data_IF_466655005225
#
_entry.id   IF_466655005225
#
_cell.length_a   1.000
_cell.length_b   1.000
_cell.length_c   1.000
_cell.angle_alpha   90.00
_cell.angle_beta   90.00
_cell.angle_gamma   90.00
#
_symmetry.space_group_name_H-M   'P 1'
#
loop_
_entity.id
_entity.type
_entity.pdbx_description
1 polymer ?
#
# COMPACT_ATOMS: atom_id res chain seq x y z
N UNK A 1 24.18 -8.24 -10.41
CA UNK A 1 23.26 -8.21 -10.55
C UNK A 1 22.79 -7.64 -10.28
N UNK A 2 22.30 -7.55 -9.96
CA UNK A 2 21.56 -7.14 -9.18
C UNK A 2 20.70 -7.12 -9.11
N UNK A 3 20.20 -7.20 -8.94
CA UNK A 3 19.09 -7.59 -9.06
C UNK A 3 18.09 -6.74 -8.77
N UNK A 4 17.73 -7.00 -9.43
CA UNK A 4 16.96 -5.87 -9.54
C UNK A 4 16.50 -4.80 -8.42
N UNK A 5 16.51 -3.78 -8.46
CA UNK A 5 15.89 -3.16 -7.39
C UNK A 5 13.99 -3.04 -7.65
N UNK A 6 13.79 -3.93 -8.28
CA UNK A 6 12.35 -4.26 -8.58
C UNK A 6 11.98 -5.14 -7.53
N UNK A 7 12.78 -6.13 -6.71
CA UNK A 7 12.23 -6.67 -6.16
C UNK A 7 12.33 -6.31 -4.81
N UNK A 8 12.81 -5.01 -4.73
CA UNK A 8 12.48 -4.52 -3.13
C UNK A 8 10.96 -4.28 -2.53
N UNK A 9 9.97 -3.85 -4.11
CA UNK A 9 8.59 -3.46 -2.93
C UNK A 9 7.83 -4.78 -3.21
N UNK A 10 7.09 -4.67 -2.32
CA UNK A 10 6.41 -5.25 -1.51
C UNK A 10 4.96 -5.33 -1.25
N UNK A 11 4.74 -6.60 -1.65
CA UNK A 11 2.68 -6.09 -1.42
C UNK A 11 2.97 -4.89 -0.21
N UNK A 12 1.69 -4.41 0.15
CA UNK A 12 1.28 -4.41 0.59
C UNK A 12 0.92 -4.70 2.36
N UNK A 13 0.40 -6.29 1.95
CA UNK A 13 0.21 -6.80 2.90
C UNK A 13 1.15 -8.01 3.48
N UNK A 14 2.51 -7.54 3.41
CA UNK A 14 3.50 -7.73 4.32
C UNK A 14 3.71 -6.63 4.94
N UNK A 15 3.43 -5.28 5.31
CA UNK A 15 3.50 -4.64 6.50
C UNK A 15 3.16 -4.94 7.84
N UNK A 16 3.58 -4.95 8.75
CA UNK A 16 3.33 -4.94 10.20
C UNK A 16 2.22 -3.65 10.40
N UNK A 17 1.08 -3.86 11.52
CA UNK A 17 0.88 -3.07 12.11
C UNK A 17 1.41 -1.69 12.27
N UNK A 18 1.45 -0.49 12.11
CA UNK A 18 2.09 0.33 12.41
C UNK A 18 3.16 1.14 11.80
N UNK A 19 3.09 -0.30 10.42
CA UNK A 19 4.51 0.14 9.77
C UNK A 19 4.31 1.22 8.93
N UNK A 20 5.33 1.90 8.01
CA UNK A 20 4.97 3.08 7.14
C UNK A 20 5.46 2.52 6.02
N UNK A 21 4.82 2.94 4.63
CA UNK A 21 5.35 2.58 3.87
C UNK A 21 5.03 3.34 2.32
N UNK A 22 5.66 4.09 1.50
CA UNK A 22 5.37 4.69 0.17
C UNK A 22 4.90 3.79 -0.88
N UNK A 23 3.52 3.98 -1.36
CA UNK A 23 3.20 3.58 -2.77
C UNK A 23 3.67 3.74 -4.04
N UNK A 24 4.33 2.54 -4.63
CA UNK A 24 5.17 2.58 -5.72
C UNK A 24 4.26 1.98 -6.90
N UNK A 25 3.87 1.90 -6.74
CA UNK A 25 2.35 1.08 -8.07
C UNK A 25 1.28 0.82 -6.99
N UNK A 26 0.17 0.42 -8.24
CA UNK A 26 -1.17 0.01 -7.55
C UNK A 26 -1.47 -1.21 -9.42
N UNK A 27 -1.62 -2.49 -8.62
CA UNK A 27 -2.30 -3.17 -10.27
C UNK A 27 -3.40 -3.39 -10.10
N UNK A 28 -3.64 -3.53 -11.16
CA UNK A 28 -5.22 -3.69 -11.61
C UNK A 28 -6.50 -2.67 -11.94
N UNK A 29 -7.47 -2.98 -12.19
CA UNK A 29 -8.62 -2.12 -12.72
C UNK A 29 -9.13 -0.94 -11.54
N UNK A 30 -8.86 -0.94 -10.22
CA UNK A 30 -8.27 -0.62 -8.91
C UNK A 30 -8.31 0.62 -8.65
N UNK A 31 -6.85 0.47 -9.26
CA UNK A 31 -6.06 2.16 -9.38
C UNK A 31 -6.55 2.93 -9.05
N UNK A 32 -7.38 3.72 -10.62
CA UNK A 32 -8.30 4.87 -10.96
C UNK A 32 -9.44 4.67 -9.30
N UNK A 33 -9.67 3.70 -8.89
CA UNK A 33 -10.83 4.36 -8.19
C UNK A 33 -10.07 4.68 -7.04
N UNK A 34 -9.04 4.10 -6.62
CA UNK A 34 -8.07 4.24 -5.15
C UNK A 34 -7.58 5.52 -5.05
N UNK A 35 -6.92 5.86 -6.36
CA UNK A 35 -6.50 7.47 -6.27
C UNK A 35 -7.69 8.29 -6.33
N UNK A 36 -8.99 8.39 -6.52
CA UNK A 36 -9.60 9.02 -5.84
C UNK A 36 -10.12 9.24 -4.58
N UNK A 37 -9.70 7.96 -3.74
CA UNK A 37 -9.49 7.86 -2.44
C UNK A 37 -7.95 8.66 -1.71
N UNK A 38 -7.98 9.08 -2.57
CA UNK A 38 -5.98 9.45 -2.22
C UNK A 38 -4.83 8.64 -2.21
N UNK A 39 -5.25 7.25 -2.99
CA UNK A 39 -4.44 5.81 -2.97
C UNK A 39 -3.32 6.14 -3.97
N UNK A 40 -2.36 6.56 -4.36
CA UNK A 40 -2.23 6.60 -5.01
C UNK A 40 -0.35 6.73 -5.51
N UNK A 41 0.48 6.22 -6.31
CA UNK A 41 2.08 5.59 -6.43
C UNK A 41 2.88 7.04 -5.76
N UNK A 42 3.50 7.24 -4.80
CA UNK A 42 4.37 8.32 -4.69
C UNK A 42 3.90 8.98 -3.10
N UNK A 43 2.63 8.40 -2.52
CA UNK A 43 1.82 8.68 -1.11
C UNK A 43 2.28 7.37 0.23
N UNK A 44 2.59 8.48 0.94
CA UNK A 44 3.04 7.57 1.78
C UNK A 44 1.81 7.19 3.31
N UNK A 45 1.71 5.75 3.25
CA UNK A 45 0.93 5.23 4.07
C UNK A 45 1.72 4.87 5.32
N UNK A 46 0.47 4.52 6.34
CA UNK A 46 0.47 3.54 7.43
C UNK A 46 -0.24 2.59 7.78
N UNK A 47 -0.38 1.22 7.76
CA UNK A 47 -0.64 0.19 8.30
C UNK A 47 -1.29 0.26 9.62
N UNK A 48 -2.54 0.38 10.52
CA UNK A 48 -3.42 0.46 11.31
C UNK A 48 -3.82 -0.74 11.69
N UNK A 49 -4.28 -1.65 10.89
CA UNK A 49 -5.04 -2.82 10.97
C UNK A 49 -4.43 -3.79 10.07
N UNK A 50 -4.61 -5.28 10.30
CA UNK A 50 -4.52 -6.14 8.84
C UNK A 50 -5.46 -6.67 8.88
N UNK A 51 -6.46 -7.13 10.32
CA UNK A 51 -7.79 -8.32 9.82
C UNK A 51 -8.53 -7.42 10.94
N UNK A 52 -10.16 -8.04 10.65
CA UNK A 52 -10.59 -8.40 8.77
C UNK A 52 -10.51 -7.88 7.65
N UNK A 53 -9.95 -6.52 7.66
CA UNK A 53 -9.37 -5.83 6.34
C UNK A 53 -8.27 -4.66 6.98
N UNK A 54 -7.54 -4.20 5.32
CA UNK A 54 -6.67 -3.52 5.68
C UNK A 54 -7.30 -2.35 6.55
N UNK A 55 -6.98 -1.66 7.44
CA UNK A 55 -6.77 0.01 7.47
C UNK A 55 -5.62 0.56 7.49
N UNK A 56 -5.58 1.37 6.37
CA UNK A 56 -4.66 2.23 5.91
C UNK A 56 -4.50 3.27 6.34
N UNK A 57 -3.73 4.40 6.48
CA UNK A 57 -4.09 5.67 6.76
C UNK A 57 -3.00 6.66 6.00
N UNK A 58 -3.65 7.79 5.51
CA UNK A 58 -3.09 8.70 4.80
C UNK A 58 -2.88 9.77 5.56
N UNK A 59 -1.78 11.05 4.93
CA UNK A 59 -1.96 12.30 5.28
C UNK A 59 -3.50 12.62 5.77
N UNK A 60 -4.42 12.58 5.07
CA UNK A 60 -5.97 13.24 4.93
C UNK A 60 -7.02 12.01 5.20
N UNK A 61 -6.70 10.99 5.34
CA UNK A 61 -8.01 9.83 5.26
C UNK A 61 -8.03 8.70 6.10
N UNK A 62 -8.10 7.97 6.24
CA UNK A 62 -8.28 6.38 6.90
C UNK A 62 -9.03 5.65 6.10
N UNK A 63 -8.74 4.55 5.16
CA UNK A 63 -9.22 3.64 4.41
C UNK A 63 -9.48 2.03 4.90
N UNK A 64 -10.46 1.20 4.85
CA UNK A 64 -10.51 -0.11 4.87
C UNK A 64 -10.07 -0.39 3.50
N UNK A 65 -9.71 -1.69 3.36
CA UNK A 65 -9.65 -2.21 2.10
C UNK A 65 -9.60 -4.02 2.23
N UNK A 66 -10.04 -4.43 1.31
CA UNK A 66 -10.24 -5.75 1.18
C UNK A 66 -8.81 -6.53 0.77
N UNK A 67 -8.46 -7.77 1.63
CA UNK A 67 -7.40 -7.99 1.39
C UNK A 67 -6.97 -8.53 -0.29
N UNK A 68 -7.89 -8.70 -1.53
CA UNK A 68 -7.74 -8.76 -2.59
C UNK A 68 -7.16 -7.37 -2.65
N UNK A 69 -7.53 -6.27 -2.66
CA UNK A 69 -7.08 -5.20 -2.74
C UNK A 69 -5.94 -4.48 -2.52
N UNK A 70 -5.37 -5.17 -1.50
CA UNK A 70 -4.36 -4.52 -0.88
C UNK A 70 -3.31 -5.47 -1.27
N UNK A 71 -3.28 -6.73 -2.03
CA UNK A 71 -2.69 -7.47 -2.71
C UNK A 71 -2.16 -6.26 -3.73
N UNK A 72 -2.87 -5.67 -4.32
CA UNK A 72 -2.13 -4.69 -5.77
C UNK A 72 -1.12 -4.07 -5.46
N UNK A 73 -1.73 -3.65 -4.05
CA UNK A 73 -0.95 -2.18 -4.20
C UNK A 73 0.53 -2.45 -3.04
N UNK A 74 1.75 -2.49 -4.37
CA UNK A 74 2.89 -2.21 -3.70
C UNK A 74 3.69 -1.06 -3.66
N UNK A 75 4.22 -1.62 -2.27
CA UNK A 75 4.96 -0.56 -1.32
C UNK A 75 6.33 -0.73 -1.08
N UNK A 76 7.47 0.54 -0.75
CA UNK A 76 8.78 0.20 -0.08
C UNK A 76 8.66 0.76 1.03
N UNK A 77 8.79 0.15 2.14
CA UNK A 77 8.82 0.55 3.21
C UNK A 77 10.01 2.00 3.71
N UNK A 78 9.22 2.69 4.76
CA UNK A 78 10.22 3.93 4.98
C UNK A 78 10.77 3.31 6.39
N UNK A 79 12.50 3.78 6.60
CA UNK A 79 12.87 3.83 7.77
C UNK A 79 13.02 4.92 8.66
#
# INVERSE_FOLDING_TARGET
>A
MERGSSSDADSLTKLNPHERARIVRIEGHEATELAGFGLYAGIEIQVKQRFPSYIVQTDEAELALEPAVARKIFVLRVT
#
